data_IF_401961908850
#
_entry.id   IF_401961908850
#
_cell.length_a   1.000
_cell.length_b   1.000
_cell.length_c   1.000
_cell.angle_alpha   90.00
_cell.angle_beta   90.00
_cell.angle_gamma   90.00
#
_symmetry.space_group_name_H-M   'P 1'
#
loop_
_entity.id
_entity.type
_entity.pdbx_description
1 polymer ?
#
# COMPACT_ATOMS: atom_id res chain seq x y z
N UNK A 1 -4.62 1.12 21.94
CA UNK A 1 -4.30 2.23 21.44
C UNK A 1 -5.11 1.11 19.55
N UNK A 2 -5.16 2.37 18.52
CA UNK A 2 -5.42 1.87 17.36
C UNK A 2 -4.33 1.12 16.43
N UNK A 3 -4.05 -0.11 15.81
CA UNK A 3 -3.72 -0.63 15.46
C UNK A 3 -3.38 -0.38 14.08
N UNK A 4 -2.76 0.29 13.08
CA UNK A 4 -2.33 0.93 12.13
C UNK A 4 -1.76 -0.02 11.52
N UNK A 5 -2.09 -0.45 10.25
CA UNK A 5 -1.74 -1.57 9.27
C UNK A 5 -1.35 -0.80 7.78
N UNK A 6 -0.24 -0.52 7.50
CA UNK A 6 -0.28 0.19 6.26
C UNK A 6 0.56 -1.23 4.95
N UNK A 7 -0.28 -1.74 4.15
CA UNK A 7 0.25 -2.78 3.42
C UNK A 7 0.65 -2.48 2.35
N UNK A 8 1.62 -2.12 1.48
CA UNK A 8 2.78 -1.54 0.51
C UNK A 8 2.54 -2.62 -0.17
N UNK A 9 1.76 -1.96 -1.37
CA UNK A 9 1.81 -2.89 -2.89
C UNK A 9 2.68 -1.68 -4.31
N UNK A 10 3.31 -2.90 -5.08
CA UNK A 10 3.12 -2.18 -6.63
C UNK A 10 1.96 -2.11 -7.21
N UNK A 11 2.09 -2.13 -8.45
CA UNK A 11 0.83 -1.97 -9.41
C UNK A 11 0.48 -3.38 -9.75
N UNK A 12 -0.49 -4.23 -9.88
CA UNK A 12 -1.14 -5.49 -9.97
C UNK A 12 -0.52 -6.52 -8.73
N UNK A 13 -0.69 -6.22 -7.68
CA UNK A 13 -0.30 -7.31 -6.72
C UNK A 13 -1.69 -8.06 -5.90
N UNK A 14 -2.76 -7.56 -6.36
CA UNK A 14 -3.98 -7.68 -5.69
C UNK A 14 -4.15 -7.49 -4.56
N UNK A 15 -3.48 -6.44 -4.27
CA UNK A 15 -3.89 -5.57 -2.74
C UNK A 15 -5.05 -5.01 -2.41
N UNK A 16 -5.97 -5.14 -3.19
CA UNK A 16 -7.79 -4.39 -3.34
C UNK A 16 -7.98 -5.60 -2.78
N UNK A 17 -7.92 -6.88 -3.37
CA UNK A 17 -8.55 -7.96 -3.04
C UNK A 17 -8.33 -8.35 -1.45
N UNK A 18 -7.00 -8.32 -0.69
CA UNK A 18 -6.16 -8.41 0.53
C UNK A 18 -6.78 -6.78 1.31
N UNK A 19 -7.15 -5.98 0.66
CA UNK A 19 -8.10 -5.10 1.62
C UNK A 19 -9.73 -5.29 1.77
N UNK A 20 -10.08 -6.01 0.74
CA UNK A 20 -11.25 -6.16 0.87
C UNK A 20 -11.23 -7.40 2.12
N UNK A 21 -10.64 -8.25 1.97
CA UNK A 21 -10.61 -9.35 2.86
C UNK A 21 -10.53 -8.72 4.57
N UNK A 22 -9.90 -7.95 4.92
CA UNK A 22 -9.76 -6.70 6.11
C UNK A 22 -11.06 -6.24 6.08
N UNK A 23 -11.68 -5.75 5.33
CA UNK A 23 -12.89 -5.08 5.53
C UNK A 23 -13.95 -5.77 5.99
N UNK A 24 -14.02 -7.09 5.96
CA UNK A 24 -15.22 -8.15 6.05
C UNK A 24 -14.93 -8.25 7.21
N UNK A 25 -14.04 -7.80 8.41
CA UNK A 25 -13.73 -8.14 10.12
C UNK A 25 -14.12 -6.75 10.59
N UNK A 26 -15.48 -6.91 11.28
CA UNK A 26 -15.93 -5.99 12.52
C UNK A 26 -15.03 -4.80 13.11
N UNK A 27 -13.79 -5.80 13.66
CA UNK A 27 -12.89 -4.58 14.03
C UNK A 27 -12.25 -3.85 13.26
N UNK A 28 -12.17 -3.99 12.12
CA UNK A 28 -11.33 -3.00 11.03
C UNK A 28 -11.94 -2.02 10.50
N UNK A 29 -11.26 -1.32 9.82
CA UNK A 29 -11.96 0.20 9.07
C UNK A 29 -10.72 -0.09 8.24
N UNK A 30 -10.79 0.20 6.50
CA UNK A 30 -10.33 -0.06 5.83
C UNK A 30 -9.87 1.30 4.88
N UNK A 31 -8.96 1.70 4.58
CA UNK A 31 -8.76 3.14 3.43
C UNK A 31 -7.85 3.01 2.66
N UNK A 32 -8.46 3.26 0.92
CA UNK A 32 -7.72 3.00 -0.04
C UNK A 32 -7.00 4.07 -0.83
N UNK A 33 -5.30 3.96 -0.55
CA UNK A 33 -4.37 4.49 -0.80
C UNK A 33 -4.54 6.18 -0.78
N UNK A 34 -4.80 6.60 0.67
CA UNK A 34 -4.33 7.97 0.94
C UNK A 34 -3.34 8.62 0.54
N UNK A 35 -2.64 8.31 0.21
CA UNK A 35 -1.42 8.79 -0.94
C UNK A 35 -1.05 9.92 -1.91
N UNK A 36 -2.41 9.08 -2.59
CA UNK A 36 -2.48 8.88 -4.12
C UNK A 36 -2.87 10.72 -4.82
N UNK A 37 -3.94 11.12 -4.40
CA UNK A 37 -3.74 12.41 -4.77
C UNK A 37 -2.67 13.58 -4.40
N UNK A 38 -1.86 13.23 -3.29
CA UNK A 38 -0.55 13.97 -3.08
C UNK A 38 0.09 13.85 -4.24
N UNK A 39 0.36 12.03 -4.53
CA UNK A 39 1.53 11.91 -5.50
C UNK A 39 1.15 12.53 -6.89
N UNK A 40 -0.16 12.40 -7.25
CA UNK A 40 -0.87 12.58 -8.42
C UNK A 40 -0.36 14.39 -8.49
N UNK A 41 -0.70 15.36 -7.74
CA UNK A 41 -0.23 17.04 -7.26
C UNK A 41 1.03 16.84 -7.74
N UNK A 42 2.18 16.00 -6.75
CA UNK A 42 3.42 16.12 -6.97
C UNK A 42 4.17 15.91 -8.91
N UNK A 43 4.04 14.50 -8.90
CA UNK A 43 3.93 13.82 -9.70
C UNK A 43 4.16 14.38 -11.44
N UNK A 44 2.34 14.91 -11.26
CA UNK A 44 1.81 15.03 -12.76
C UNK A 44 1.49 13.97 -12.96
N UNK A 45 1.33 12.48 -12.82
CA UNK A 45 1.04 11.93 -13.65
C UNK A 45 -0.17 12.04 -14.11
N UNK A 46 -0.37 11.46 -15.57
CA UNK A 46 -1.74 11.52 -16.35
C UNK A 46 -2.28 10.53 -16.14
N UNK A 47 -3.14 10.13 -15.02
CA UNK A 47 -3.90 9.49 -14.69
C UNK A 47 -5.94 9.56 -14.76
N UNK A 48 -6.66 8.86 -15.27
CA UNK A 48 -7.60 8.93 -16.17
C UNK A 48 -7.99 9.50 -14.52
N UNK A 49 -9.22 10.30 -14.49
CA UNK A 49 -10.29 10.79 -13.20
C UNK A 49 -8.98 11.55 -12.16
N UNK A 50 -8.10 11.73 -12.61
CA UNK A 50 -6.75 12.61 -11.66
C UNK A 50 -7.28 14.09 -11.14
N UNK A 51 -8.02 14.84 -11.85
CA UNK A 51 -8.82 16.13 -11.46
C UNK A 51 -10.19 15.64 -10.36
N UNK A 52 -10.63 14.72 -10.45
CA UNK A 52 -12.16 14.13 -9.16
C UNK A 52 -11.05 13.80 -8.44
N UNK A 53 -9.98 12.94 -8.39
CA UNK A 53 -9.15 12.67 -6.82
C UNK A 53 -8.68 13.81 -6.24
N UNK A 54 -8.00 15.05 -7.19
CA UNK A 54 -7.35 15.81 -6.32
C UNK A 54 -8.61 16.99 -5.84
N UNK A 55 -9.34 16.95 -5.98
CA UNK A 55 -11.37 17.66 -5.75
C UNK A 55 -11.34 16.86 -4.75
N UNK A 56 -11.25 15.82 -4.72
CA UNK A 56 -12.24 14.81 -3.41
C UNK A 56 -11.32 14.45 -2.04
N UNK A 57 -10.19 14.54 -2.37
CA UNK A 57 -8.95 13.89 -1.59
C UNK A 57 -7.48 14.90 -0.85
N UNK A 58 -7.29 15.27 0.39
CA UNK A 58 -6.23 15.60 0.66
C UNK A 58 -5.16 15.31 0.29
N UNK A 59 -4.50 16.25 -0.31
CA UNK A 59 -3.64 16.34 -1.39
C UNK A 59 -2.19 16.88 -0.88
N UNK A 60 -2.11 17.29 0.23
CA UNK A 60 -0.86 17.78 1.07
C UNK A 60 -0.65 16.36 1.94
N UNK A 61 0.79 15.98 1.93
CA UNK A 61 1.35 14.77 2.18
C UNK A 61 1.95 14.62 3.88
N UNK A 62 1.85 16.08 4.07
CA UNK A 62 1.95 16.11 5.33
C UNK A 62 0.56 16.32 6.49
N UNK A 63 -0.10 16.82 5.82
CA UNK A 63 -1.94 16.86 5.93
C UNK A 63 -2.39 15.16 6.24
N UNK A 64 -1.85 14.41 5.13
CA UNK A 64 -2.46 13.16 4.79
C UNK A 64 -2.04 11.93 6.12
N UNK A 65 -0.59 12.18 5.97
CA UNK A 65 0.21 11.54 7.27
C UNK A 65 -0.48 11.53 8.57
N UNK A 66 -0.65 13.53 9.29
CA UNK A 66 -1.11 13.52 10.42
C UNK A 66 -2.61 13.40 10.60
N UNK A 67 -3.70 13.82 9.88
CA UNK A 67 -4.82 13.86 10.12
C UNK A 67 -5.48 12.54 9.60
N UNK A 68 -4.78 11.23 8.41
CA UNK A 68 -5.30 10.74 8.00
C UNK A 68 -4.93 9.51 8.46
N UNK A 69 -3.81 8.84 7.93
CA UNK A 69 -2.87 7.76 8.45
C UNK A 69 -3.06 7.83 9.72
N UNK A 70 -2.30 8.90 10.60
CA UNK A 70 -1.95 8.69 12.19
C UNK A 70 -2.87 9.35 12.96
N UNK A 71 -4.25 9.57 12.22
CA UNK A 71 -5.52 10.66 12.55
C UNK A 71 -6.24 9.43 13.04
N UNK A 72 -7.34 10.13 13.84
CA UNK A 72 -8.55 9.64 14.67
C UNK A 72 -8.94 7.87 13.78
N UNK A 73 -9.44 6.58 14.72
CA UNK A 73 -10.20 6.06 13.96
C UNK A 73 -11.18 5.26 15.45
N UNK A 74 -12.27 4.83 14.61
CA UNK A 74 -13.11 4.44 15.77
C UNK A 74 -13.57 3.20 15.98
N UNK A 75 -12.09 2.15 15.04
CA UNK A 75 -12.35 0.79 15.30
C UNK A 75 -10.54 -0.01 15.81
N UNK A 76 -10.28 -0.90 16.59
CA UNK A 76 -9.20 -1.06 16.86
C UNK A 76 -8.13 -1.10 16.08
N UNK A 77 -8.53 -1.62 14.34
CA UNK A 77 -7.85 -1.90 13.32
C UNK A 77 -7.90 -0.69 12.06
N UNK A 78 -6.97 -0.48 11.90
CA UNK A 78 -6.98 0.78 10.76
C UNK A 78 -5.96 0.16 9.72
N UNK A 79 -6.37 -0.38 8.83
CA UNK A 79 -5.64 -1.63 7.35
C UNK A 79 -6.04 -0.40 6.24
N UNK A 80 -4.53 0.16 5.88
CA UNK A 80 -4.67 1.01 4.43
C UNK A 80 -3.66 0.57 3.29
N UNK A 81 -4.47 0.24 2.29
CA UNK A 81 -3.68 -0.53 1.08
C UNK A 81 -2.96 1.28 0.93
N UNK A 82 -1.74 0.91 0.21
CA UNK A 82 -0.29 2.17 -0.25
C UNK A 82 -0.26 1.64 -1.30
N UNK A 83 0.52 1.94 -2.23
CA UNK A 83 1.15 2.05 -3.06
C UNK A 83 2.68 2.61 -2.92
N UNK A 84 3.70 1.47 -3.40
CA UNK A 84 5.32 2.23 -3.28
C UNK A 84 6.16 3.30 -3.79
N UNK A 85 5.12 3.64 -4.90
CA UNK A 85 5.36 4.81 -5.84
C UNK A 85 4.69 6.27 -5.56
N UNK A 86 4.23 5.93 -4.73
CA UNK A 86 3.01 7.49 -3.55
C UNK A 86 3.98 7.97 -2.35
N UNK A 87 4.99 7.09 -2.57
CA UNK A 87 6.30 7.95 -1.48
C UNK A 87 6.91 9.36 -2.36
N UNK A 88 6.35 10.11 -2.49
CA UNK A 88 7.19 11.01 -3.10
C UNK A 88 7.35 12.25 -2.26
N UNK A 89 8.04 12.91 -2.01
CA UNK A 89 8.31 14.17 -1.23
C UNK A 89 7.48 14.03 0.07
N UNK A 90 7.59 12.90 0.45
CA UNK A 90 6.94 12.36 2.24
C UNK A 90 7.93 12.01 2.83
N UNK A 91 7.51 12.87 4.12
CA UNK A 91 8.58 12.55 5.26
C UNK A 91 7.70 10.61 5.74
N UNK A 92 9.36 10.21 5.75
CA UNK A 92 9.18 8.88 5.78
C UNK A 92 8.80 8.22 7.59
N UNK A 93 9.48 9.33 8.39
CA UNK A 93 9.47 8.79 9.79
C UNK A 93 8.57 8.14 10.28
N UNK A 94 6.84 8.87 10.11
CA UNK A 94 5.65 7.77 10.20
C UNK A 94 5.60 6.44 10.14
N UNK A 95 5.74 6.26 9.01
CA UNK A 95 6.47 4.59 9.01
C UNK A 95 7.04 3.83 10.32
N UNK A 96 7.78 4.27 10.75
CA UNK A 96 7.72 3.78 12.29
C UNK A 96 6.81 3.77 13.65
N UNK A 97 5.55 4.27 13.36
CA UNK A 97 4.20 4.41 14.21
C UNK A 97 3.30 3.85 13.46
N UNK A 98 3.44 2.81 12.37
CA UNK A 98 2.53 1.87 11.83
C UNK A 98 3.52 0.64 11.77
N UNK A 99 2.42 -0.48 11.63
CA UNK A 99 2.49 -1.56 11.07
C UNK A 99 2.67 -1.88 9.87
N UNK A 100 3.97 -2.27 9.13
CA UNK A 100 4.31 -2.38 7.52
C UNK A 100 4.36 -3.33 6.90
N UNK A 101 3.54 -3.78 6.04
CA UNK A 101 3.72 -4.91 5.40
C UNK A 101 3.81 -4.33 4.35
N UNK A 102 4.59 -5.74 3.35
CA UNK A 102 5.04 -5.77 1.83
C UNK A 102 4.14 -6.28 0.44
N UNK A 103 3.45 -6.23 -0.49
CA UNK A 103 2.93 -7.34 -0.84
C UNK A 103 3.57 -6.92 -2.19
N UNK A 104 4.53 -8.41 -2.36
CA UNK A 104 5.09 -8.62 -3.47
C UNK A 104 4.40 -9.63 -4.94
N UNK A 105 4.27 -9.62 -6.15
CA UNK A 105 4.16 -10.74 -7.20
C UNK A 105 5.42 -10.48 -8.01
N UNK A 106 5.40 -11.33 -8.45
CA UNK A 106 6.31 -11.97 -9.58
C UNK A 106 6.38 -11.00 -10.69
N UNK A 107 7.52 -10.43 -11.24
CA UNK A 107 7.71 -9.45 -11.75
C UNK A 107 7.12 -9.54 -13.28
N UNK A 108 7.40 -10.96 -13.45
CA UNK A 108 7.18 -11.23 -14.76
C UNK A 108 5.59 -11.23 -15.25
N UNK A 109 4.74 -11.89 -14.17
CA UNK A 109 3.16 -11.82 -14.15
C UNK A 109 2.85 -10.83 -13.78
N UNK A 110 3.42 -9.48 -13.09
CA UNK A 110 3.03 -8.15 -13.07
C UNK A 110 3.07 -7.46 -14.79
N UNK A 111 3.67 -8.05 -15.61
CA UNK A 111 4.33 -7.41 -16.88
C UNK A 111 3.22 -8.09 -17.32
N UNK A 112 2.87 -9.51 -17.25
CA UNK A 112 1.97 -9.91 -18.58
C UNK A 112 0.44 -9.55 -18.45
N UNK A 113 0.28 -9.14 -17.05
CA UNK A 113 -1.13 -7.89 -16.72
C UNK A 113 -0.79 -6.49 -17.28
N UNK A 114 0.15 -5.93 -17.34
CA UNK A 114 0.23 -4.92 -17.09
C UNK A 114 0.08 -4.06 -18.73
N UNK A 115 0.60 -4.81 -19.69
CA UNK A 115 0.43 -5.22 -21.01
C UNK A 115 -0.66 -5.07 -21.78
N UNK A 116 -1.92 -5.32 -20.94
CA UNK A 116 -2.74 -5.26 -21.28
C UNK A 116 -3.80 -3.42 -21.21
N UNK A 117 -2.81 -2.96 -20.10
CA UNK A 117 -3.18 -1.68 -19.80
C UNK A 117 -2.12 -0.52 -20.13
N UNK A 118 -0.95 -0.80 -20.41
CA UNK A 118 0.31 -0.06 -21.10
C UNK A 118 0.57 -0.18 -22.36
N UNK A 119 0.74 -0.05 -23.29
CA UNK A 119 0.95 -0.77 -24.60
C UNK A 119 2.46 -0.54 -24.37
N UNK A 120 3.40 -0.60 -23.77
CA UNK A 120 4.74 -0.92 -23.61
C UNK A 120 5.34 -0.32 -22.42
N UNK A 121 4.93 -1.21 -21.34
CA UNK A 121 5.21 -1.40 -20.40
C UNK A 121 6.73 -1.04 -20.22
N UNK A 122 7.59 -0.09 -19.20
CA UNK A 122 8.80 -0.26 -18.74
C UNK A 122 9.43 -1.54 -17.36
N UNK A 123 10.57 -1.38 -17.17
CA UNK A 123 10.80 -2.38 -15.84
C UNK A 123 10.31 -0.96 -14.85
N UNK A 124 10.44 0.36 -14.80
CA UNK A 124 9.69 0.85 -13.48
C UNK A 124 8.25 0.75 -13.40
N UNK A 125 7.44 0.46 -14.45
CA UNK A 125 5.90 0.55 -14.23
C UNK A 125 5.83 -0.93 -13.38
N UNK A 126 6.98 -1.78 -13.27
CA UNK A 126 6.61 -2.75 -12.47
C UNK A 126 6.42 -2.91 -10.83
N UNK A 127 6.76 -1.32 -10.73
CA UNK A 127 7.41 -1.34 -9.39
C UNK A 127 8.20 -1.74 -8.51
N UNK A 128 8.76 -2.70 -8.55
CA UNK A 128 9.55 -3.72 -7.76
C UNK A 128 10.58 -3.26 -6.85
N UNK A 129 11.24 -2.84 -7.80
CA UNK A 129 12.38 -1.54 -7.05
C UNK A 129 12.20 -0.72 -6.33
N UNK A 130 10.38 0.20 -6.26
CA UNK A 130 10.22 0.63 -4.95
C UNK A 130 9.75 0.50 -3.80
N UNK A 131 9.23 -0.97 -3.99
CA UNK A 131 8.83 -2.17 -2.64
C UNK A 131 10.23 -2.69 -2.22
N UNK A 132 11.42 -2.65 -2.94
CA UNK A 132 12.64 -3.22 -2.50
C UNK A 132 13.39 -2.10 -1.88
N UNK A 133 13.47 -1.00 -2.23
CA UNK A 133 13.44 0.42 -1.77
C UNK A 133 13.53 0.63 -0.08
N UNK A 134 11.57 0.41 -0.50
CA UNK A 134 10.77 0.55 0.81
C UNK A 134 11.37 -0.35 2.42
N UNK A 135 11.39 -1.79 1.41
CA UNK A 135 12.38 -2.86 2.29
C UNK A 135 12.99 -2.40 2.90
N UNK A 136 14.13 -1.65 2.51
CA UNK A 136 15.30 -1.29 2.58
C UNK A 136 15.68 -0.29 3.70
N UNK A 137 14.45 0.02 3.83
CA UNK A 137 14.34 1.53 4.55
C UNK A 137 13.83 1.27 6.22
N UNK A 138 12.35 0.15 5.88
CA UNK A 138 12.05 -0.03 6.86
C UNK A 138 12.75 -0.99 8.11
N UNK A 139 13.87 -1.94 6.90
CA UNK A 139 15.08 -2.71 7.91
C UNK A 139 16.16 -1.78 8.61
N UNK A 140 15.92 -0.54 7.79
CA UNK A 140 17.13 0.98 8.61
C UNK A 140 16.21 0.87 9.72
N UNK A 141 15.22 1.25 9.89
CA UNK A 141 14.90 1.56 10.83
C UNK A 141 14.45 0.65 12.17
N UNK A 142 14.96 -0.83 12.26
CA UNK A 142 15.29 -1.85 12.90
C UNK A 142 14.07 -2.53 12.82
N UNK A 143 12.50 -2.54 11.77
CA UNK A 143 11.15 -3.11 11.37
C UNK A 143 11.74 -4.36 10.76
N UNK A 144 11.21 -5.51 11.08
CA UNK A 144 11.22 -6.73 10.17
C UNK A 144 9.92 -6.85 9.39
N UNK A 145 9.46 -6.17 8.67
CA UNK A 145 7.74 -6.20 8.23
C UNK A 145 7.81 -7.34 7.58
N UNK A 146 6.53 -8.29 7.59
CA UNK A 146 5.79 -9.47 6.81
C UNK A 146 6.02 -8.92 4.94
N UNK A 147 6.72 -9.90 4.67
CA UNK A 147 6.40 -9.66 2.66
C UNK A 147 5.64 -11.13 2.30
N UNK A 148 4.63 -10.12 1.77
CA UNK A 148 3.49 -11.43 1.66
C UNK A 148 3.53 -11.76 -0.10
N UNK A 149 3.92 -12.95 -0.68
CA UNK A 149 3.83 -13.06 -2.11
C UNK A 149 2.09 -13.15 -2.53
N UNK A 150 1.93 -12.94 -3.33
CA UNK A 150 0.56 -12.53 -3.93
C UNK A 150 0.12 -13.70 -4.76
N UNK A 151 1.53 -14.44 -5.41
CA UNK A 151 0.92 -16.29 -5.64
C UNK A 151 0.55 -16.83 -4.45
N UNK A 152 1.13 -17.13 -3.32
CA UNK A 152 1.17 -17.89 -2.10
C UNK A 152 -0.24 -17.46 -1.55
N UNK A 153 -0.75 -16.19 -1.45
CA UNK A 153 -1.89 -15.76 -1.06
C UNK A 153 -3.21 -16.38 -1.67
N UNK A 154 -2.74 -16.27 -3.15
CA UNK A 154 -3.84 -16.77 -3.96
C UNK A 154 -3.74 -18.18 -4.03
N UNK A 155 -3.22 -18.91 -3.70
CA UNK A 155 -2.78 -20.63 -3.69
C UNK A 155 -3.53 -21.09 -2.14
N UNK A 156 -3.63 -20.07 -1.28
CA UNK A 156 -3.88 -20.64 -0.32
C UNK A 156 -3.69 -19.24 1.04
N UNK A 157 -5.41 -18.54 0.45
CA UNK A 157 -5.80 -17.19 1.23
C UNK A 157 -5.96 -17.93 3.04
N UNK A 158 -5.74 -18.43 3.49
CA UNK A 158 -6.39 -18.79 4.77
C UNK A 158 -5.42 -19.23 5.41
N UNK A 159 -4.39 -19.99 4.89
CA UNK A 159 -2.98 -19.96 5.62
C UNK A 159 -1.85 -18.94 5.35
N UNK A 160 -1.99 -18.15 4.46
CA UNK A 160 -1.36 -17.08 4.58
C UNK A 160 -2.08 -15.78 5.28
N UNK A 161 -3.20 -15.76 5.23
CA UNK A 161 -3.73 -14.64 5.88
C UNK A 161 -3.86 -15.23 7.78
N UNK A 162 -3.94 -16.31 7.95
CA UNK A 162 -3.39 -16.69 9.29
C UNK A 162 -1.67 -16.38 9.93
N UNK A 163 -1.05 -16.23 8.87
CA UNK A 163 0.40 -16.31 9.01
C UNK A 163 0.42 -14.46 9.45
N UNK A 164 -0.32 -13.90 8.40
CA UNK A 164 0.13 -12.09 8.72
C UNK A 164 -0.94 -11.93 9.71
N UNK A 165 -1.90 -12.56 10.09
CA UNK A 165 -2.69 -12.29 11.46
C UNK A 165 -1.24 -12.20 12.47
N UNK A 166 -1.36 -13.57 12.72
CA UNK A 166 0.12 -13.98 13.89
C UNK A 166 1.30 -12.56 13.88
N UNK A 167 1.67 -12.04 13.12
CA UNK A 167 2.44 -11.34 12.80
C UNK A 167 2.12 -9.72 13.14
N UNK A 168 0.70 -9.22 12.78
CA UNK A 168 0.04 -7.75 12.77
C UNK A 168 -1.29 -7.35 13.82
N UNK A 169 -1.87 -8.87 13.62
CA UNK A 169 -3.02 -8.26 14.30
C UNK A 169 -3.17 -8.55 16.06
#
# INVERSE_FOLDING_TARGET
>A
MVKRICLWSGPRNVSTALMYSFSQRLDTCVLDEPLYAHYLRVSKAKHPGAEEVLMTMENDGHRVIEQVILGDCDRPVFFMKQMAHHLVEIDRNFMAKVFNVVLIRDPADVLRSLVNQIPTPVIKDVGIADQYQLLKELEAFGQTPPVVDAKELLQDPSHVLSQLCDRIC
#
